data_IF_724866847362
#
_entry.id   IF_724866847362
#
_cell.length_a   1.000
_cell.length_b   1.000
_cell.length_c   1.000
_cell.angle_alpha   90.00
_cell.angle_beta   90.00
_cell.angle_gamma   90.00
#
_symmetry.space_group_name_H-M   'P 1'
#
loop_
_entity.id
_entity.type
_entity.pdbx_description
1 polymer ?
#
# COMPACT_ATOMS: atom_id res chain seq x y z
N UNK A 1 2.81 32.90 -12.16
CA UNK A 1 4.05 32.31 -10.94
C UNK A 1 2.96 31.00 -10.97
N UNK A 2 3.45 29.68 -10.32
CA UNK A 2 2.72 28.48 -9.62
C UNK A 2 2.26 29.09 -8.04
N UNK A 3 1.20 28.04 -7.79
CA UNK A 3 1.11 28.17 -6.43
C UNK A 3 1.67 26.62 -5.47
N UNK A 4 1.82 27.15 -4.00
CA UNK A 4 1.85 25.61 -3.18
C UNK A 4 0.87 25.85 -2.40
N UNK A 5 0.37 24.67 -1.93
CA UNK A 5 -0.85 24.73 -0.77
C UNK A 5 -0.89 23.58 0.40
N UNK A 6 -1.10 24.40 1.13
CA UNK A 6 -1.09 23.57 2.63
C UNK A 6 -2.61 23.11 3.12
N UNK A 7 -2.63 22.07 3.54
CA UNK A 7 -4.17 21.68 3.82
C UNK A 7 -4.18 20.76 5.05
N UNK A 8 -4.70 20.76 6.58
CA UNK A 8 -4.17 19.49 7.59
C UNK A 8 -5.32 18.47 7.13
N UNK A 9 -5.43 17.71 7.47
CA UNK A 9 -6.14 16.16 7.43
C UNK A 9 -6.52 15.83 8.96
N UNK A 10 -8.06 15.95 9.13
CA UNK A 10 -8.20 15.36 10.27
C UNK A 10 -8.48 13.74 10.03
N UNK A 11 -7.66 13.16 10.99
CA UNK A 11 -7.29 11.50 10.70
C UNK A 11 -8.34 11.01 11.05
N UNK A 12 -9.29 11.59 12.01
CA UNK A 12 -10.55 10.86 12.23
C UNK A 12 -11.94 10.45 11.15
N UNK A 13 -11.87 12.12 10.70
CA UNK A 13 -13.03 12.36 9.57
C UNK A 13 -12.54 11.98 8.28
N UNK A 14 -11.31 12.17 7.98
CA UNK A 14 -10.71 12.42 6.40
C UNK A 14 -10.70 13.99 6.05
N UNK A 15 -11.42 14.65 6.75
CA UNK A 15 -11.73 16.14 6.51
C UNK A 15 -10.64 16.76 6.27
N UNK A 16 -10.32 17.49 4.79
CA UNK A 16 -8.85 18.45 4.37
C UNK A 16 -9.65 19.81 4.74
N UNK A 17 -9.12 20.36 5.88
CA UNK A 17 -8.95 21.94 5.87
C UNK A 17 -7.71 22.75 5.14
N UNK A 18 -7.95 23.90 4.60
CA UNK A 18 -7.32 25.03 3.47
C UNK A 18 -6.40 25.78 4.93
N UNK A 19 -5.25 25.05 5.05
CA UNK A 19 -4.74 25.94 5.97
C UNK A 19 -4.07 27.52 5.22
N UNK A 20 -3.20 27.35 4.11
CA UNK A 20 -2.57 28.24 3.34
C UNK A 20 -2.29 28.57 1.95
N UNK A 21 -2.06 29.19 1.10
CA UNK A 21 -1.73 29.15 -0.12
C UNK A 21 -0.98 30.76 0.04
N UNK A 22 0.58 30.02 -0.83
CA UNK A 22 1.38 31.01 -1.24
C UNK A 22 2.03 30.80 -2.76
N UNK A 23 2.66 31.88 -2.97
CA UNK A 23 3.48 32.40 -4.48
C UNK A 23 4.39 31.28 -4.05
N UNK A 24 4.78 30.22 -5.31
CA UNK A 24 5.99 29.05 -5.95
C UNK A 24 6.71 29.51 -6.74
N UNK A 25 7.53 28.63 -6.93
CA UNK A 25 8.98 29.21 -8.23
C UNK A 25 7.60 29.23 -9.52
N UNK A 26 8.68 30.17 -10.46
CA UNK A 26 7.92 30.64 -11.52
C UNK A 26 7.84 30.23 -12.53
N UNK A 27 6.92 28.48 -12.58
CA UNK A 27 6.92 27.65 -13.44
C UNK A 27 6.05 26.21 -12.70
N UNK A 28 4.97 25.83 -13.63
CA UNK A 28 4.51 24.60 -13.13
C UNK A 28 5.65 23.13 -12.07
N UNK A 29 5.10 23.13 -10.91
CA UNK A 29 6.19 22.21 -10.26
C UNK A 29 5.82 20.77 -10.33
N UNK A 30 6.21 19.80 -10.98
CA UNK A 30 5.90 18.28 -11.52
C UNK A 30 6.64 17.12 -10.38
N UNK A 31 6.94 17.64 -9.06
CA UNK A 31 7.65 17.05 -8.25
C UNK A 31 7.55 18.19 -6.47
N UNK A 32 7.53 17.40 -5.98
CA UNK A 32 7.80 18.56 -4.66
C UNK A 32 8.06 16.95 -3.31
N UNK A 33 9.43 17.70 -2.69
CA UNK A 33 9.49 17.00 -1.85
C UNK A 33 10.25 17.66 -0.17
N UNK A 34 9.85 16.87 1.09
CA UNK A 34 10.23 17.77 2.01
C UNK A 34 11.66 17.87 2.66
N UNK A 35 11.84 18.18 2.84
CA UNK A 35 13.66 18.82 3.45
C UNK A 35 13.31 17.57 4.63
N UNK A 36 14.37 17.27 5.30
CA UNK A 36 14.78 15.73 6.56
C UNK A 36 14.47 16.96 7.83
N UNK A 37 14.69 18.10 7.79
CA UNK A 37 14.57 19.04 8.75
C UNK A 37 13.03 19.35 9.49
N UNK A 38 12.15 19.46 7.68
CA UNK A 38 10.93 19.77 7.85
C UNK A 38 10.63 21.17 8.16
N UNK A 39 11.50 22.28 7.51
CA UNK A 39 12.00 23.17 7.75
C UNK A 39 11.51 24.00 5.99
N UNK A 40 11.75 23.29 4.88
CA UNK A 40 11.89 23.67 3.26
C UNK A 40 10.89 22.28 2.80
N UNK A 41 10.14 23.14 1.80
CA UNK A 41 10.10 22.24 0.48
C UNK A 41 10.76 22.81 -0.58
N UNK A 42 10.65 21.54 -1.30
CA UNK A 42 11.86 21.77 -2.39
C UNK A 42 11.21 20.98 -3.86
N UNK A 43 11.27 22.27 -4.69
CA UNK A 43 9.83 22.17 -5.34
C UNK A 43 11.06 21.96 -7.21
N UNK A 44 10.29 21.00 -7.96
CA UNK A 44 11.34 20.85 -9.00
C UNK A 44 9.87 21.20 -10.47
N UNK A 45 10.51 22.03 -11.42
CA UNK A 45 9.70 22.48 -12.45
C UNK A 45 10.48 21.68 -14.16
N UNK A 46 9.30 20.49 -14.68
CA UNK A 46 9.68 20.19 -15.64
C UNK A 46 10.26 21.21 -16.77
N UNK A 47 9.23 21.54 -17.07
CA UNK A 47 9.17 22.24 -18.24
C UNK A 47 9.66 23.88 -18.28
N UNK A 48 9.57 24.21 -16.66
CA UNK A 48 10.97 25.28 -16.60
C UNK A 48 12.13 25.08 -16.25
N UNK A 49 12.66 24.23 -16.26
CA UNK A 49 14.48 23.50 -15.73
C UNK A 49 14.32 24.10 -14.37
N UNK A 50 13.81 24.64 -13.46
CA UNK A 50 13.77 25.35 -12.18
C UNK A 50 13.71 23.77 -11.07
N UNK A 51 14.55 24.36 -9.95
CA UNK A 51 14.44 23.75 -8.59
C UNK A 51 14.10 24.65 -7.55
N UNK A 52 13.50 25.02 -6.80
CA UNK A 52 12.90 25.70 -5.82
C UNK A 52 12.87 25.59 -4.09
N UNK A 53 13.47 26.62 -3.32
CA UNK A 53 13.47 25.89 -2.33
C UNK A 53 12.55 27.29 -1.52
N UNK A 54 11.15 26.65 -1.03
CA UNK A 54 10.37 26.86 -0.34
C UNK A 54 10.32 26.97 1.10
N UNK A 55 10.26 28.00 1.85
CA UNK A 55 9.86 27.94 3.25
C UNK A 55 8.88 26.96 3.87
N UNK A 56 8.99 26.12 4.70
CA UNK A 56 7.51 25.27 5.75
C UNK A 56 7.79 25.71 7.26
N UNK A 57 6.57 26.42 7.73
CA UNK A 57 6.62 26.67 8.72
C UNK A 57 6.59 25.52 10.11
N UNK A 58 6.60 25.28 11.07
CA UNK A 58 6.36 24.30 12.11
C UNK A 58 4.89 24.05 12.44
N UNK A 59 3.77 24.91 11.88
CA UNK A 59 2.63 24.52 11.64
C UNK A 59 2.11 23.69 10.52
N UNK A 60 2.80 23.61 9.69
CA UNK A 60 2.59 23.34 8.23
C UNK A 60 2.30 23.80 7.29
N UNK A 61 2.48 25.32 7.47
CA UNK A 61 2.30 26.41 6.46
C UNK A 61 3.46 26.47 5.59
N UNK A 62 2.64 26.70 3.87
CA UNK A 62 3.62 27.05 3.16
C UNK A 62 4.17 28.18 3.35
N UNK A 63 5.35 28.54 3.52
CA UNK A 63 6.12 29.99 4.06
C UNK A 63 6.52 30.65 2.31
N UNK A 64 7.55 31.75 2.47
CA UNK A 64 7.75 32.68 1.42
C UNK A 64 8.47 31.12 0.45
N UNK A 65 8.85 31.72 -1.05
CA UNK A 65 9.86 31.06 -1.76
C UNK A 65 11.34 32.10 -1.24
N UNK A 66 12.46 31.11 -1.37
CA UNK A 66 13.72 31.77 0.03
C UNK A 66 14.33 31.66 -1.77
N UNK A 67 14.78 30.64 -2.39
CA UNK A 67 16.03 30.54 -3.67
C UNK A 67 15.07 29.76 -4.61
N UNK A 68 15.32 29.86 -6.12
CA UNK A 68 15.31 29.01 -7.23
C UNK A 68 16.33 29.25 -8.03
N UNK A 69 16.66 27.64 -8.62
CA UNK A 69 17.80 28.35 -9.70
C UNK A 69 16.95 27.68 -10.96
N UNK A 70 17.91 28.04 -11.78
CA UNK A 70 17.70 27.84 -13.05
C UNK A 70 19.02 26.83 -13.55
N UNK A 71 18.44 25.80 -14.26
CA UNK A 71 19.39 24.46 -14.50
C UNK A 71 19.83 24.65 -15.87
N UNK A 72 20.97 24.60 -16.39
CA UNK A 72 21.33 24.72 -18.40
C UNK A 72 21.85 23.46 -18.76
N UNK A 73 22.06 23.23 -19.80
CA UNK A 73 22.12 22.25 -20.58
C UNK A 73 21.15 21.41 -21.45
N UNK A 74 22.04 20.29 -22.29
CA UNK A 74 21.18 20.16 -22.59
C UNK A 74 21.30 18.15 -22.84
N UNK A 75 20.71 17.23 -23.43
CA UNK A 75 20.77 15.82 -23.67
C UNK A 75 21.20 15.60 -24.78
N UNK A 76 21.02 14.05 -25.38
CA UNK A 76 21.10 13.77 -26.21
C UNK A 76 20.18 13.41 -27.41
N UNK A 77 18.86 13.41 -26.86
CA UNK A 77 17.76 13.16 -27.74
C UNK A 77 17.43 14.87 -28.18
N UNK A 78 17.45 14.97 -29.30
CA UNK A 78 16.93 16.09 -30.03
C UNK A 78 15.71 17.18 -29.65
N UNK A 79 14.51 16.18 -29.29
CA UNK A 79 13.06 16.16 -28.88
C UNK A 79 13.06 16.49 -27.93
N UNK A 80 13.54 15.53 -26.94
CA UNK A 80 12.88 15.46 -25.30
C UNK A 80 14.14 15.63 -24.24
N UNK A 81 14.93 16.36 -25.03
CA UNK A 81 16.37 16.99 -24.16
C UNK A 81 16.95 18.36 -24.86
N UNK A 82 15.74 18.62 -25.67
CA UNK A 82 16.71 20.27 -25.98
C UNK A 82 16.64 21.28 -24.78
N UNK A 83 16.40 20.93 -23.80
CA UNK A 83 17.03 21.80 -22.67
C UNK A 83 16.62 21.52 -21.24
N UNK A 84 17.08 21.87 -20.20
CA UNK A 84 16.57 21.54 -19.21
C UNK A 84 15.37 21.06 -18.71
N UNK A 85 15.20 19.86 -18.20
CA UNK A 85 13.78 19.55 -17.67
C UNK A 85 13.99 18.37 -16.48
N UNK A 86 13.94 19.49 -15.09
CA UNK A 86 14.27 19.14 -14.00
C UNK A 86 13.16 18.38 -13.15
N UNK A 87 13.04 17.08 -13.15
CA UNK A 87 11.98 16.35 -12.80
C UNK A 87 11.61 15.90 -11.44
N UNK A 88 12.81 15.70 -10.35
CA UNK A 88 12.48 15.53 -9.32
C UNK A 88 14.07 15.82 -8.37
N UNK A 89 13.97 15.81 -7.02
CA UNK A 89 14.22 16.09 -6.05
C UNK A 89 14.46 15.29 -5.11
N UNK A 90 15.89 14.46 -4.45
CA UNK A 90 15.41 13.68 -2.96
C UNK A 90 17.04 13.47 -2.72
N UNK A 91 16.54 13.78 -1.34
CA UNK A 91 17.64 13.89 0.09
C UNK A 91 18.49 12.88 -0.22
N UNK A 92 19.72 12.86 0.16
CA UNK A 92 20.95 11.68 0.36
C UNK A 92 20.32 11.25 1.85
N UNK A 93 20.79 9.83 2.83
CA UNK A 93 20.62 9.20 3.65
C UNK A 93 20.99 9.97 4.40
N UNK A 94 21.94 10.36 5.03
CA UNK A 94 22.06 11.74 6.40
C UNK A 94 21.52 13.25 5.50
N UNK A 95 21.01 13.38 4.81
CA UNK A 95 20.16 14.91 4.72
C UNK A 95 20.99 16.08 4.56
N UNK A 96 21.97 15.82 3.94
CA UNK A 96 22.95 16.43 3.81
C UNK A 96 23.05 17.58 2.58
N UNK A 97 22.72 16.65 1.43
CA UNK A 97 22.84 16.77 -0.02
C UNK A 97 21.67 16.39 -0.52
N UNK A 98 21.33 16.92 -1.88
CA UNK A 98 19.95 16.76 -2.49
C UNK A 98 20.22 16.48 -4.10
N UNK A 99 20.01 15.13 -4.29
CA UNK A 99 19.91 15.17 -5.91
C UNK A 99 18.99 14.86 -6.69
N UNK A 100 19.35 16.17 -7.47
CA UNK A 100 18.36 17.00 -8.52
C UNK A 100 18.23 16.16 -9.94
N UNK A 101 17.74 15.42 -10.07
CA UNK A 101 17.33 15.06 -12.14
C UNK A 101 16.64 15.65 -12.53
N UNK A 102 17.81 16.16 -13.99
CA UNK A 102 17.29 16.59 -15.07
C UNK A 102 17.59 15.97 -16.21
N UNK A 103 15.93 15.13 -16.55
CA UNK A 103 16.02 14.28 -17.72
C UNK A 103 16.12 15.39 -18.77
N UNK A 104 16.35 16.67 -19.22
CA UNK A 104 16.14 17.14 -20.38
C UNK A 104 18.00 17.37 -20.41
N UNK A 105 18.88 17.74 -19.22
CA UNK A 105 20.60 17.64 -19.49
C UNK A 105 21.09 16.44 -19.16
N UNK A 106 20.32 15.19 -19.55
CA UNK A 106 20.85 13.94 -18.89
C UNK A 106 22.21 14.40 -17.94
N UNK A 107 21.61 14.94 -16.27
CA UNK A 107 22.56 14.89 -15.35
C UNK A 107 21.82 15.26 -14.26
N UNK A 108 22.06 14.61 -12.74
CA UNK A 108 21.99 14.90 -11.71
C UNK A 108 22.54 15.70 -10.75
N UNK A 109 21.93 17.16 -10.69
CA UNK A 109 22.84 17.84 -9.79
C UNK A 109 22.53 17.67 -8.73
N UNK A 110 24.01 17.98 -7.88
CA UNK A 110 24.33 18.06 -6.50
C UNK A 110 24.14 19.18 -5.66
N UNK A 111 22.90 19.51 -4.65
CA UNK A 111 22.83 20.46 -4.12
C UNK A 111 22.83 20.38 -2.38
N UNK A 112 23.12 21.09 -1.76
CA UNK A 112 23.01 21.60 -0.36
C UNK A 112 22.08 22.67 0.32
N UNK A 113 21.68 22.90 1.85
CA UNK A 113 21.12 24.03 1.33
C UNK A 113 21.82 24.63 2.82
N UNK A 114 22.06 26.13 2.15
CA UNK A 114 22.61 26.95 3.39
C UNK A 114 21.17 27.71 4.47
N UNK A 115 21.24 27.25 5.30
CA UNK A 115 20.49 27.42 6.52
C UNK A 115 20.70 29.10 6.93
N UNK A 116 21.53 29.46 6.66
CA UNK A 116 21.97 30.87 7.49
C UNK A 116 21.83 32.01 6.41
N UNK A 117 21.86 31.77 5.00
CA UNK A 117 21.25 32.33 3.67
C UNK A 117 19.85 31.82 3.13
N UNK A 118 19.39 30.69 3.35
CA UNK A 118 17.92 30.13 2.91
C UNK A 118 18.72 29.57 1.24
N UNK A 119 19.33 29.76 0.96
CA UNK A 119 19.88 28.92 -0.26
C UNK A 119 20.48 28.17 -1.23
N UNK A 120 19.74 27.57 -2.15
CA UNK A 120 20.41 26.46 -2.34
C UNK A 120 21.77 26.43 -3.00
N UNK A 121 22.75 25.93 -2.56
CA UNK A 121 24.11 25.87 -2.96
C UNK A 121 24.34 24.61 -4.17
N UNK A 122 24.85 24.92 -5.32
CA UNK A 122 25.25 23.88 -6.46
C UNK A 122 27.04 23.34 -5.66
N UNK A 123 26.73 22.00 -5.50
CA UNK A 123 27.93 21.41 -4.77
C UNK A 123 28.84 20.66 -6.21
N UNK A 124 28.64 19.78 -7.06
CA UNK A 124 28.64 18.85 -8.30
C UNK A 124 27.27 18.68 -8.94
N UNK A 125 27.60 18.13 -10.19
CA UNK A 125 27.24 17.56 -11.22
C UNK A 125 27.42 15.99 -12.02
N UNK A 126 26.67 14.75 -11.62
CA UNK A 126 26.70 13.85 -12.32
C UNK A 126 26.02 13.98 -13.53
N UNK A 127 27.06 13.35 -14.47
CA UNK A 127 26.23 13.02 -15.73
C UNK A 127 25.74 11.49 -15.69
N UNK A 128 24.90 11.51 -16.57
CA UNK A 128 24.22 10.52 -17.03
C UNK A 128 24.83 9.94 -18.43
N UNK A 129 24.44 7.91 -18.61
CA UNK A 129 24.73 8.43 -19.96
C UNK A 129 24.01 9.36 -21.07
N UNK A 130 24.12 9.57 -22.10
CA UNK A 130 23.85 10.24 -23.27
C UNK A 130 22.34 9.65 -23.94
N UNK A 131 21.50 10.07 -23.17
CA UNK A 131 19.60 9.96 -23.84
C UNK A 131 19.32 9.12 -23.07
N UNK A 132 19.71 9.01 -21.63
CA UNK A 132 19.52 8.07 -20.52
C UNK A 132 17.72 8.92 -19.81
N UNK A 133 18.22 10.64 -19.83
CA UNK A 133 16.95 11.04 -19.41
C UNK A 133 16.60 10.86 -17.95
N UNK A 134 17.42 11.34 -16.48
CA UNK A 134 17.58 10.67 -15.38
C UNK A 134 16.20 11.57 -14.77
N UNK A 135 15.07 10.42 -14.42
CA UNK A 135 13.37 10.88 -13.97
C UNK A 135 13.35 11.09 -12.28
N UNK A 136 13.59 9.63 -11.60
CA UNK A 136 13.44 9.77 -9.95
C UNK A 136 14.92 9.23 -9.50
N UNK A 137 15.37 9.31 -8.67
CA UNK A 137 16.12 8.29 -7.99
C UNK A 137 15.86 8.30 -6.29
N UNK A 138 16.47 6.62 -5.91
CA UNK A 138 16.46 6.22 -4.91
C UNK A 138 17.87 5.83 -3.79
N UNK A 139 17.90 5.96 -2.77
CA UNK A 139 19.13 5.65 -2.11
C UNK A 139 18.58 4.20 -1.65
N UNK A 140 19.64 2.98 -1.79
CA UNK A 140 19.69 1.49 -1.25
C UNK A 140 19.19 1.95 0.34
N UNK A 141 18.93 1.30 1.08
CA UNK A 141 18.87 0.74 2.46
C UNK A 141 20.29 0.92 3.60
N UNK A 142 21.20 0.72 2.77
CA UNK A 142 22.52 0.49 3.47
C UNK A 142 23.32 2.18 3.39
N UNK A 143 22.93 2.81 2.52
CA UNK A 143 23.25 4.26 2.37
C UNK A 143 24.14 4.37 1.48
N UNK A 144 24.64 3.47 0.67
CA UNK A 144 26.14 2.92 0.13
C UNK A 144 25.43 3.17 -1.84
N UNK A 145 24.70 2.85 -2.12
CA UNK A 145 24.22 2.73 -3.54
C UNK A 145 22.71 3.97 -3.59
N UNK A 146 22.99 4.07 -5.17
CA UNK A 146 21.77 5.27 -5.36
C UNK A 146 21.60 4.54 -6.69
N UNK A 147 20.07 4.90 -7.28
CA UNK A 147 19.54 3.96 -8.28
C UNK A 147 18.76 5.22 -9.05
N UNK A 148 18.74 5.52 -10.13
CA UNK A 148 18.36 6.32 -11.45
C UNK A 148 17.38 5.66 -12.10
N UNK A 149 15.95 5.82 -12.62
CA UNK A 149 15.06 5.60 -13.12
C UNK A 149 15.24 6.45 -14.85
N UNK A 150 15.84 5.73 -15.68
CA UNK A 150 15.60 6.78 -16.73
C UNK A 150 14.72 6.57 -17.88
N UNK A 151 13.91 8.14 -18.03
CA UNK A 151 12.54 7.42 -18.39
C UNK A 151 12.68 7.57 -20.39
N UNK A 152 14.14 8.53 -21.29
CA UNK A 152 13.97 8.54 -22.37
C UNK A 152 14.71 6.86 -23.13
N UNK A 153 15.75 6.47 -22.54
CA UNK A 153 16.52 5.31 -22.75
C UNK A 153 15.26 3.85 -21.84
N UNK A 154 14.39 4.29 -21.31
CA UNK A 154 13.99 2.94 -20.68
C UNK A 154 14.95 2.31 -19.82
N UNK A 155 16.37 3.43 -19.24
CA UNK A 155 17.07 2.15 -18.17
C UNK A 155 17.09 2.56 -16.67
N UNK A 156 17.45 1.61 -16.25
CA UNK A 156 18.01 2.21 -14.60
C UNK A 156 19.65 2.33 -14.61
N UNK A 157 20.04 3.13 -14.46
CA UNK A 157 21.52 3.52 -13.92
C UNK A 157 21.87 3.05 -11.88
N UNK A 158 22.80 2.28 -12.03
CA UNK A 158 23.40 2.31 -10.39
C UNK A 158 24.86 2.90 -10.38
N UNK A 159 24.79 2.97 -9.33
CA UNK A 159 25.87 4.33 -8.64
C UNK A 159 26.19 3.62 -6.93
N UNK A 160 27.28 3.71 -7.11
CA UNK A 160 28.11 3.97 -5.97
C UNK A 160 27.88 5.48 -5.21
N UNK A 161 27.13 5.19 -4.31
CA UNK A 161 27.59 6.92 -3.12
C UNK A 161 28.70 6.95 -2.09
N UNK A 162 29.18 7.84 -2.15
CA UNK A 162 30.60 8.45 -1.29
C UNK A 162 29.77 9.97 -0.63
N UNK A 163 28.91 9.70 0.60
CA UNK A 163 28.71 10.95 1.68
C UNK A 163 29.96 11.77 1.84
N UNK A 164 31.40 11.19 2.07
CA UNK A 164 32.40 11.90 2.12
C UNK A 164 33.21 12.78 0.58
N UNK A 165 32.58 12.43 -0.27
CA UNK A 165 33.22 13.19 -1.13
C UNK A 165 32.99 14.19 -1.34
N UNK A 166 34.10 15.25 -1.67
CA UNK A 166 34.18 16.83 -0.83
C UNK A 166 34.85 17.47 -2.44
N UNK A 167 34.79 16.57 -3.51
CA UNK A 167 35.96 17.13 -4.76
C UNK A 167 34.34 17.14 -6.04
N UNK A 168 34.50 18.37 -6.38
CA UNK A 168 33.23 18.81 -7.45
C UNK A 168 33.57 17.14 -8.37
N UNK A 169 34.78 17.77 -8.88
CA UNK A 169 35.24 16.85 -9.84
C UNK A 169 35.02 15.41 -10.24
N UNK A 170 34.65 14.85 -8.68
CA UNK A 170 34.39 13.24 -8.46
C UNK A 170 33.09 12.99 -8.41
N UNK A 171 32.46 13.59 -7.41
CA UNK A 171 30.91 14.48 -7.39
C UNK A 171 30.70 12.72 -6.70
N UNK A 172 29.88 13.29 -5.41
CA UNK A 172 29.48 12.01 -5.11
C UNK A 172 28.51 10.34 -5.43
N UNK A 173 28.46 10.62 -7.14
CA UNK A 173 28.03 9.74 -7.26
C UNK A 173 28.75 8.78 -8.72
N UNK A 174 29.01 7.42 -8.28
CA UNK A 174 30.44 6.46 -9.02
C UNK A 174 29.05 6.11 -9.53
N UNK A 175 29.57 5.81 -11.00
CA UNK A 175 28.96 4.44 -12.29
C UNK A 175 29.43 3.68 -11.82
N UNK A 176 28.22 2.45 -11.46
CA UNK A 176 28.36 1.35 -11.53
C UNK A 176 28.07 0.34 -12.67
N UNK A 177 26.85 0.62 -13.13
CA UNK A 177 26.26 -0.15 -14.50
C UNK A 177 25.26 0.85 -14.98
N UNK A 178 24.81 0.45 -15.66
CA UNK A 178 23.30 0.63 -16.66
C UNK A 178 22.61 -0.28 -17.09
N UNK A 179 21.28 -0.85 -16.68
CA UNK A 179 20.48 -2.27 -17.44
C UNK A 179 19.29 -1.66 -18.17
N UNK A 180 18.73 -2.33 -18.68
CA UNK A 180 17.57 -2.25 -18.91
C UNK A 180 16.39 -2.26 -18.20
N UNK A 181 15.55 -1.36 -17.90
CA UNK A 181 14.23 -1.60 -17.19
C UNK A 181 13.08 -2.70 -17.60
N UNK A 182 13.61 -3.29 -18.49
CA UNK A 182 12.76 -4.66 -18.88
C UNK A 182 10.91 -3.99 -19.57
N UNK A 183 10.59 -2.84 -19.90
CA UNK A 183 10.06 -2.22 -20.51
C UNK A 183 10.22 -0.51 -20.82
N UNK A 184 8.65 0.23 -20.85
CA UNK A 184 9.24 1.42 -21.76
C UNK A 184 8.15 2.76 -20.98
N UNK A 185 9.44 3.59 -21.31
CA UNK A 185 8.70 4.79 -20.23
C UNK A 185 8.71 4.53 -19.12
N UNK A 186 9.44 4.12 -18.59
CA UNK A 186 9.48 4.04 -16.84
C UNK A 186 9.28 5.65 -15.89
N UNK A 187 8.33 5.52 -15.18
CA UNK A 187 8.22 6.30 -14.12
C UNK A 187 8.49 6.79 -13.19
N UNK A 188 8.48 5.42 -12.26
CA UNK A 188 9.08 5.41 -10.88
C UNK A 188 9.73 3.81 -11.04
N UNK A 189 10.64 3.79 -9.77
CA UNK A 189 10.54 2.35 -8.67
C UNK A 189 10.51 2.49 -7.47
N UNK A 190 11.00 1.52 -6.90
CA UNK A 190 11.06 1.56 -5.39
C UNK A 190 12.18 0.31 -4.76
N UNK A 191 13.02 0.83 -4.33
CA UNK A 191 13.68 -0.37 -3.49
C UNK A 191 13.03 -1.40 -2.22
N UNK A 192 12.45 -2.48 -1.82
CA UNK A 192 12.24 -3.24 -0.60
C UNK A 192 13.06 -2.66 0.54
N UNK A 193 12.31 -2.32 1.84
CA UNK A 193 13.41 -2.03 3.19
C UNK A 193 14.32 -2.41 3.11
N UNK A 194 14.82 -3.77 2.82
CA UNK A 194 15.76 -4.69 3.15
C UNK A 194 16.47 -4.62 1.79
N UNK A 195 16.48 -3.83 1.05
CA UNK A 195 17.15 -3.32 -0.21
C UNK A 195 17.27 -4.12 -1.24
N UNK A 196 16.84 -5.23 -0.59
CA UNK A 196 17.42 -7.10 -1.83
C UNK A 196 16.44 -6.64 -3.12
N UNK A 197 15.78 -5.68 -3.40
CA UNK A 197 15.06 -6.01 -4.48
C UNK A 197 14.67 -4.19 -4.81
N UNK A 198 14.64 -4.16 -6.05
CA UNK A 198 14.46 -3.18 -6.80
C UNK A 198 13.06 -3.81 -8.24
N UNK A 199 11.82 -2.77 -7.83
CA UNK A 199 10.65 -2.73 -8.86
C UNK A 199 10.26 -1.57 -9.23
N UNK A 200 10.46 -1.60 -10.59
CA UNK A 200 10.23 -1.01 -11.78
C UNK A 200 8.74 -0.72 -12.38
N UNK A 201 8.18 0.23 -12.70
CA UNK A 201 6.89 0.43 -13.15
C UNK A 201 7.42 1.03 -14.40
N UNK A 202 6.48 0.31 -15.68
CA UNK A 202 6.91 0.65 -17.24
C UNK A 202 5.47 1.54 -17.80
N UNK A 203 5.35 2.72 -18.04
CA UNK A 203 3.96 3.22 -17.83
C UNK A 203 3.53 2.70 -19.34
N UNK A 204 4.36 2.59 -20.51
CA UNK A 204 3.82 2.25 -22.16
C UNK A 204 3.72 0.86 -22.59
N UNK A 205 4.78 -0.25 -21.48
CA UNK A 205 4.58 -1.95 -21.46
C UNK A 205 3.71 -2.42 -20.39
N UNK A 206 2.87 -1.09 -19.54
CA UNK A 206 1.69 -2.16 -18.70
C UNK A 206 2.14 -2.70 -17.88
N UNK A 207 3.78 -2.73 -17.64
CA UNK A 207 4.06 -3.48 -16.29
C UNK A 207 4.82 -2.67 -15.28
N UNK A 208 4.74 -4.25 -14.51
CA UNK A 208 6.07 -4.05 -13.32
C UNK A 208 6.55 -4.55 -13.39
N UNK A 209 8.22 -4.72 -12.99
CA UNK A 209 9.36 -5.55 -13.21
C UNK A 209 9.98 -5.62 -12.29
N UNK A 210 10.85 -6.73 -11.66
CA UNK A 210 11.15 -6.49 -10.26
C UNK A 210 12.89 -7.13 -10.72
N UNK A 211 13.62 -7.10 -9.90
CA UNK A 211 14.92 -7.00 -9.87
C UNK A 211 15.81 -6.99 -8.73
N UNK A 212 16.65 -7.98 -8.59
CA UNK A 212 17.40 -8.38 -7.43
C UNK A 212 18.33 -7.08 -7.42
N UNK A 213 18.47 -6.93 -6.05
CA UNK A 213 20.49 -6.27 -5.88
C UNK A 213 21.64 -6.80 -5.51
N UNK A 214 22.45 -6.47 -5.45
CA UNK A 214 23.94 -7.13 -5.30
C UNK A 214 23.59 -6.26 -4.07
N UNK A 215 24.07 -6.69 -2.83
CA UNK A 215 24.29 -6.22 -1.62
C UNK A 215 25.84 -5.39 -1.51
N UNK A 216 26.37 -6.18 -2.37
CA UNK A 216 28.32 -5.67 -2.17
C UNK A 216 28.55 -4.61 -2.96
N UNK A 217 27.56 -4.79 -4.26
CA UNK A 217 28.29 -4.06 -5.42
C UNK A 217 27.30 -3.52 -6.03
N UNK A 218 26.12 -3.43 -5.53
CA UNK A 218 24.65 -2.22 -6.07
C UNK A 218 24.59 -3.17 -7.32
N UNK A 219 24.91 -4.15 -7.80
CA UNK A 219 24.09 -4.39 -9.62
C UNK A 219 23.34 -4.93 -9.48
N UNK A 220 22.55 -4.34 -10.24
CA UNK A 220 20.93 -5.07 -10.54
C UNK A 220 20.61 -6.54 -11.61
N UNK A 221 20.22 -7.59 -11.27
CA UNK A 221 19.53 -8.57 -12.11
C UNK A 221 18.11 -8.93 -12.14
N UNK A 222 17.60 -8.67 -13.39
CA UNK A 222 16.43 -8.64 -13.16
C UNK A 222 16.35 -10.33 -13.15
N UNK A 223 15.02 -10.83 -12.30
CA UNK A 223 14.78 -11.98 -11.67
C UNK A 223 13.52 -12.85 -12.99
N UNK A 224 13.56 -12.52 -13.88
CA UNK A 224 12.79 -12.72 -14.99
C UNK A 224 10.61 -12.31 -14.46
N UNK A 225 10.40 -11.92 -13.13
CA UNK A 225 9.42 -11.69 -13.31
C UNK A 225 8.77 -10.16 -13.48
N UNK A 226 7.89 -10.54 -14.53
CA UNK A 226 7.33 -8.96 -14.73
C UNK A 226 5.53 -9.24 -14.27
N UNK A 227 4.61 -8.33 -13.57
CA UNK A 227 3.48 -8.50 -13.87
C UNK A 227 2.91 -7.30 -14.51
N UNK A 228 1.73 -7.95 -15.39
CA UNK A 228 0.65 -6.72 -16.35
C UNK A 228 -0.34 -6.04 -15.30
N UNK A 229 -0.12 -4.21 -15.17
CA UNK A 229 -0.70 -3.16 -15.09
C UNK A 229 -0.89 -1.94 -15.57
N UNK A 230 -2.07 -1.79 -15.87
CA UNK A 230 -2.43 -0.58 -16.91
C UNK A 230 -1.76 0.66 -16.24
N UNK A 231 -0.67 1.45 -17.20
CA UNK A 231 -0.12 2.46 -17.41
C UNK A 231 0.42 2.62 -15.75
N UNK A 232 1.36 1.97 -14.87
CA UNK A 232 1.52 2.22 -14.06
C UNK A 232 2.40 3.27 -13.50
N UNK A 233 2.47 4.53 -12.33
CA UNK A 233 2.75 6.11 -12.35
C UNK A 233 3.30 5.71 -11.39
N UNK A 234 3.67 5.06 -9.93
CA UNK A 234 4.00 5.52 -8.38
C UNK A 234 3.93 3.51 -8.45
N UNK A 235 5.10 3.58 -7.73
CA UNK A 235 4.87 2.35 -6.88
C UNK A 235 5.44 2.83 -5.60
N UNK A 236 4.74 2.71 -4.41
CA UNK A 236 5.14 3.20 -3.08
C UNK A 236 4.72 2.24 -1.79
N UNK A 237 6.27 2.05 -1.07
CA UNK A 237 5.84 0.94 -0.25
C UNK A 237 5.09 1.73 0.97
N UNK A 238 4.16 1.04 2.39
CA UNK A 238 3.67 1.83 3.60
C UNK A 238 5.07 1.23 4.24
N UNK A 239 5.42 2.93 4.95
CA UNK A 239 6.57 3.43 5.74
C UNK A 239 6.22 2.92 7.08
N UNK A 240 4.76 2.75 7.93
CA UNK A 240 4.78 2.03 9.11
C UNK A 240 5.44 1.10 9.50
N UNK A 241 6.43 0.78 10.39
CA UNK A 241 7.10 0.71 11.44
C UNK A 241 8.36 0.82 11.90
N UNK A 242 8.45 1.73 13.70
CA UNK A 242 10.15 1.94 13.65
C UNK A 242 10.10 1.13 14.72
N UNK A 243 11.60 0.66 15.33
CA UNK A 243 12.45 -0.53 15.95
C UNK A 243 12.32 0.32 17.24
N UNK A 244 12.21 -0.81 18.21
CA UNK A 244 13.33 -0.94 19.58
C UNK A 244 12.17 -1.54 20.76
N UNK A 245 13.40 -2.82 20.85
CA UNK A 245 13.70 -3.06 22.45
C UNK A 245 14.53 -3.94 22.53
N UNK A 246 15.93 -3.91 23.38
CA UNK A 246 17.00 -4.77 23.44
C UNK A 246 17.08 -5.55 25.00
N UNK A 247 16.68 -6.57 24.64
CA UNK A 247 17.50 -7.77 26.62
C UNK A 247 18.77 -7.95 26.53
N UNK A 248 19.24 -7.96 27.39
CA UNK A 248 20.48 -8.29 27.42
C UNK A 248 20.61 -9.78 27.95
N UNK A 249 21.16 -10.47 27.28
CA UNK A 249 21.67 -11.59 27.95
C UNK A 249 23.06 -12.32 27.12
N UNK A 250 24.06 -12.44 27.82
CA UNK A 250 25.65 -12.79 27.71
C UNK A 250 25.38 -14.27 27.34
N UNK A 251 25.62 -15.31 26.66
CA UNK A 251 26.71 -16.02 26.50
C UNK A 251 26.76 -16.43 24.69
N UNK A 252 27.93 -16.46 24.03
CA UNK A 252 28.16 -17.07 22.57
C UNK A 252 27.11 -17.00 21.85
N UNK A 253 27.73 -16.83 20.67
CA UNK A 253 27.86 -16.67 18.79
C UNK A 253 26.62 -17.56 18.58
N UNK A 254 25.26 -17.12 17.98
CA UNK A 254 24.99 -17.29 16.94
C UNK A 254 24.18 -16.26 15.78
N UNK A 255 24.07 -16.08 14.74
CA UNK A 255 23.96 -15.56 13.67
C UNK A 255 22.75 -14.91 13.55
N UNK A 256 22.15 -13.52 13.55
CA UNK A 256 20.79 -13.08 13.55
C UNK A 256 20.06 -13.72 12.49
N UNK A 257 19.14 -14.54 12.74
CA UNK A 257 17.95 -14.67 11.51
C UNK A 257 17.14 -13.53 10.99
N UNK A 258 17.11 -13.60 9.80
CA UNK A 258 15.98 -12.82 9.09
C UNK A 258 15.03 -13.65 8.99
N UNK A 259 13.66 -13.14 9.56
CA UNK A 259 12.66 -14.02 9.22
C UNK A 259 11.86 -13.73 7.92
N UNK A 260 11.62 -14.64 7.31
CA UNK A 260 11.22 -15.45 5.83
C UNK A 260 9.96 -14.95 5.49
N UNK A 261 9.97 -14.72 4.69
CA UNK A 261 8.09 -14.21 4.10
C UNK A 261 7.26 -15.42 4.56
N UNK A 262 8.08 -16.75 4.27
CA UNK A 262 6.89 -17.78 4.93
C UNK A 262 6.54 -17.45 6.33
N UNK A 263 7.42 -16.84 6.85
CA UNK A 263 7.40 -16.40 8.76
C UNK A 263 6.03 -15.66 8.72
N UNK A 264 5.61 -14.78 8.18
CA UNK A 264 4.40 -13.53 8.30
C UNK A 264 3.46 -14.95 8.16
N UNK A 265 3.65 -15.49 7.00
CA UNK A 265 2.63 -16.53 6.77
C UNK A 265 1.84 -17.28 7.86
N UNK A 266 2.91 -17.64 8.09
CA UNK A 266 2.87 -18.51 9.42
C UNK A 266 2.61 -17.74 10.74
N UNK A 267 2.91 -16.85 10.91
CA UNK A 267 2.08 -16.06 11.87
C UNK A 267 0.93 -15.69 11.44
N UNK A 268 0.46 -15.22 10.65
CA UNK A 268 -1.35 -15.46 10.18
C UNK A 268 -1.80 -16.31 10.67
N UNK A 269 -0.69 -17.96 10.12
CA UNK A 269 -1.88 -19.00 10.19
C UNK A 269 -1.81 -19.71 11.48
N UNK A 270 -1.02 -18.94 12.63
CA UNK A 270 -0.69 -19.12 14.16
C UNK A 270 -2.25 -18.06 14.55
N UNK A 271 -2.29 -17.05 14.32
CA UNK A 271 -3.50 -16.08 14.80
C UNK A 271 -5.00 -16.77 14.23
N UNK A 272 -4.93 -17.03 13.03
CA UNK A 272 -6.11 -18.01 12.58
C UNK A 272 -6.50 -18.98 13.03
N UNK A 273 -5.21 -19.97 13.32
CA UNK A 273 -5.41 -21.25 14.36
C UNK A 273 -6.20 -21.09 15.77
N UNK A 274 -5.25 -20.27 16.00
CA UNK A 274 -6.04 -19.56 17.78
C UNK A 274 -7.01 -18.83 17.55
N UNK A 275 -7.74 -17.95 16.75
CA UNK A 275 -9.10 -17.29 16.50
C UNK A 275 -10.03 -18.45 16.06
N UNK A 276 -10.02 -19.29 15.50
CA UNK A 276 -10.81 -20.38 15.11
C UNK A 276 -10.77 -21.19 15.62
N UNK A 277 -9.80 -21.78 16.51
CA UNK A 277 -10.35 -22.62 17.50
C UNK A 277 -10.98 -22.37 18.93
N UNK A 278 -11.44 -21.31 18.49
CA UNK A 278 -12.17 -20.41 19.89
C UNK A 278 -13.40 -20.16 19.23
N UNK A 279 -13.94 -20.61 18.22
CA UNK A 279 -15.30 -20.57 17.66
C UNK A 279 -15.89 -21.53 18.53
N UNK A 280 -17.54 -21.63 18.89
CA UNK A 280 -17.89 -22.39 19.65
C UNK A 280 -18.44 -23.06 18.38
N UNK A 281 -18.45 -24.54 18.70
CA UNK A 281 -19.51 -25.75 17.41
C UNK A 281 -20.97 -25.57 17.64
N UNK A 282 -21.46 -25.33 18.85
CA UNK A 282 -23.03 -24.88 19.21
C UNK A 282 -23.23 -23.76 18.46
N UNK A 283 -22.67 -22.63 18.29
CA UNK A 283 -23.14 -21.35 17.47
C UNK A 283 -22.94 -21.78 16.24
N UNK A 284 -21.82 -22.63 15.47
CA UNK A 284 -21.59 -22.86 14.04
C UNK A 284 -22.75 -23.81 13.38
N UNK A 285 -23.45 -24.99 15.04
CA UNK A 285 -24.49 -25.93 14.49
C UNK A 285 -25.47 -25.29 14.14
N UNK A 286 -25.88 -24.49 14.98
CA UNK A 286 -27.25 -23.41 15.27
C UNK A 286 -27.48 -22.46 13.79
N UNK A 287 -25.83 -21.86 13.84
CA UNK A 287 -26.36 -20.80 11.89
C UNK A 287 -26.36 -22.13 10.87
N UNK A 288 -25.83 -23.17 11.06
CA UNK A 288 -25.98 -24.06 9.80
C UNK A 288 -27.65 -24.54 9.71
N UNK A 289 -28.24 -24.84 10.93
CA UNK A 289 -29.32 -25.15 10.84
C UNK A 289 -30.33 -23.97 10.25
N UNK A 290 -30.30 -22.78 11.13
CA UNK A 290 -31.15 -21.89 10.26
C UNK A 290 -30.68 -21.80 9.17
N UNK A 291 -30.35 -21.45 8.42
CA UNK A 291 -29.38 -21.48 6.88
C UNK A 291 -29.94 -22.78 6.23
N UNK A 292 -29.81 -23.82 6.55
CA UNK A 292 -30.41 -24.97 5.83
C UNK A 292 -31.91 -25.10 5.95
N UNK A 293 -32.72 -24.33 7.10
CA UNK A 293 -34.11 -24.25 7.06
C UNK A 293 -34.80 -23.09 6.70
N UNK A 294 -34.06 -22.39 6.00
CA UNK A 294 -34.50 -21.00 5.22
C UNK A 294 -34.86 -21.45 3.95
N UNK A 295 -36.17 -20.38 3.80
CA UNK A 295 -36.58 -21.05 2.24
C UNK A 295 -35.36 -19.94 0.92
N UNK A 296 -35.46 -18.95 1.34
CA UNK A 296 -34.29 -17.72 0.67
C UNK A 296 -33.10 -17.25 1.90
N UNK A 297 -31.70 -17.30 1.35
CA UNK A 297 -30.82 -16.52 2.33
C UNK A 297 -30.70 -15.48 1.41
N UNK A 298 -30.37 -14.44 2.24
CA UNK A 298 -29.55 -12.96 2.07
C UNK A 298 -28.18 -13.15 2.93
N UNK A 299 -27.11 -12.87 1.74
CA UNK A 299 -25.54 -12.21 2.69
C UNK A 299 -25.41 -11.29 2.53
N UNK A 300 -24.72 -10.51 3.67
CA UNK A 300 -24.62 -8.78 3.91
C UNK A 300 -23.32 -8.83 4.54
N UNK A 301 -22.49 -7.77 3.90
CA UNK A 301 -21.26 -7.44 4.46
C UNK A 301 -20.78 -6.28 4.20
N UNK A 302 -19.58 -5.76 4.39
CA UNK A 302 -19.23 -4.51 4.04
C UNK A 302 -17.78 -4.35 4.02
N UNK A 303 -17.66 -3.47 2.70
CA UNK A 303 -16.33 -3.63 2.77
C UNK A 303 -15.68 -5.29 2.27
N UNK A 304 -14.14 -5.68 2.79
CA UNK A 304 -13.59 -6.94 2.74
C UNK A 304 -14.46 -8.05 3.29
N UNK A 305 -15.16 -7.81 4.16
CA UNK A 305 -16.65 -8.64 4.79
C UNK A 305 -17.42 -8.97 3.53
N UNK A 306 -17.63 -7.87 3.07
CA UNK A 306 -18.52 -8.00 2.11
C UNK A 306 -18.58 -8.95 0.75
N UNK A 307 -17.39 -9.08 0.72
CA UNK A 307 -16.30 -9.66 -0.51
C UNK A 307 -16.40 -11.34 0.02
N UNK A 308 -15.90 -11.61 0.86
CA UNK A 308 -16.03 -13.15 2.07
C UNK A 308 -17.40 -12.96 1.99
N UNK A 309 -18.65 -12.65 2.35
CA UNK A 309 -19.74 -12.89 2.18
C UNK A 309 -20.18 -13.29 0.69
N UNK A 310 -20.13 -12.59 0.11
CA UNK A 310 -19.97 -12.83 -1.83
C UNK A 310 -19.38 -14.87 -2.01
N UNK A 311 -18.62 -14.88 -1.25
CA UNK A 311 -17.65 -15.98 -1.45
C UNK A 311 -18.41 -16.95 -1.14
N UNK A 312 -18.76 -17.05 0.34
CA UNK A 312 -19.83 -17.76 0.85
C UNK A 312 -21.16 -17.76 0.52
N UNK A 313 -22.01 -16.88 -0.04
CA UNK A 313 -23.38 -16.98 -1.01
C UNK A 313 -23.03 -17.68 -2.37
N UNK A 314 -21.94 -17.68 -3.07
CA UNK A 314 -22.03 -18.62 -4.35
C UNK A 314 -21.41 -20.52 -3.79
N UNK A 315 -20.81 -19.89 -2.53
CA UNK A 315 -20.67 -21.85 -2.21
C UNK A 315 -22.28 -22.49 -1.85
N UNK A 316 -22.83 -21.44 -1.25
CA UNK A 316 -24.22 -21.75 -0.51
C UNK A 316 -24.61 -22.21 -2.39
N UNK A 317 -24.94 -21.45 -3.18
CA UNK A 317 -25.58 -21.31 -4.16
C UNK A 317 -25.18 -23.14 -5.23
N UNK A 318 -23.98 -23.48 -5.57
CA UNK A 318 -22.88 -24.57 -6.02
C UNK A 318 -24.15 -25.87 -4.67
N UNK A 319 -24.44 -25.77 -3.46
CA UNK A 319 -25.02 -26.10 -2.88
C UNK A 319 -26.42 -26.69 -3.30
N UNK A 320 -26.55 -25.55 -3.84
CA UNK A 320 -28.34 -25.49 -3.88
C UNK A 320 -29.29 -25.32 -3.51
N UNK A 321 -28.66 -24.32 -2.69
CA UNK A 321 -29.64 -22.94 -1.78
C UNK A 321 -30.00 -22.30 -2.80
N UNK A 322 -31.11 -21.53 -2.62
CA UNK A 322 -31.73 -20.17 -2.96
C UNK A 322 -30.78 -19.20 -2.29
N UNK A 323 -29.94 -18.30 -2.56
CA UNK A 323 -29.54 -16.96 -2.18
C UNK A 323 -28.65 -16.32 -2.78
N UNK A 324 -29.15 -14.93 -2.26
CA UNK A 324 -28.66 -13.50 -2.66
C UNK A 324 -27.92 -13.26 -2.12
N UNK A 325 -27.44 -11.70 -2.49
CA UNK A 325 -26.29 -10.69 -1.72
C UNK A 325 -27.28 -9.86 -1.79
N UNK A 326 -27.40 -9.15 -0.60
CA UNK A 326 -28.25 -7.89 -0.47
C UNK A 326 -27.68 -6.79 -1.10
N UNK A 327 -28.33 -6.22 -2.03
CA UNK A 327 -27.84 -4.81 -2.91
C UNK A 327 -27.47 -5.63 -4.26
N UNK A 328 -27.49 -6.19 -4.51
CA UNK A 328 -26.83 -7.22 -6.07
C UNK A 328 -28.61 -6.74 -7.04
N UNK A 329 -28.28 -6.48 -8.62
CA UNK A 329 -29.17 -6.24 -9.15
C UNK A 329 -30.09 -7.56 -9.32
N UNK A 330 -30.43 -9.00 -8.45
CA UNK A 330 -31.24 -9.59 -8.89
C UNK A 330 -31.97 -10.55 -7.21
N UNK A 331 -31.60 -9.55 -6.40
CA UNK A 331 -32.10 -10.13 -5.29
C UNK A 331 -33.81 -9.12 -4.57
N UNK A 332 -34.33 -10.49 -4.91
CA UNK A 332 -35.64 -10.61 -4.16
C UNK A 332 -36.10 -9.61 -2.72
N UNK A 333 -37.44 -9.32 -2.47
CA UNK A 333 -37.66 -9.25 -1.02
C UNK A 333 -37.65 -10.11 -0.38
N UNK A 334 -37.04 -9.73 1.15
CA UNK A 334 -36.84 -10.86 2.41
C UNK A 334 -38.36 -10.97 3.00
N UNK A 335 -38.51 -12.22 3.19
CA UNK A 335 -39.99 -12.66 3.75
C UNK A 335 -39.80 -13.36 5.33
N UNK A 336 -40.36 -13.45 6.26
CA UNK A 336 -40.86 -14.57 7.72
C UNK A 336 -40.18 -15.80 7.28
N UNK A 337 -40.15 -16.33 6.21
CA UNK A 337 -39.35 -17.59 5.70
C UNK A 337 -37.78 -17.61 5.53
N UNK A 338 -37.57 -16.36 5.52
CA UNK A 338 -35.90 -16.45 4.75
C UNK A 338 -35.28 -15.91 5.81
N UNK A 339 -33.72 -15.89 5.62
CA UNK A 339 -32.73 -15.55 6.53
C UNK A 339 -31.84 -14.64 6.00
N UNK A 340 -31.55 -13.85 6.84
CA UNK A 340 -30.34 -12.64 6.69
C UNK A 340 -29.33 -13.19 7.80
N UNK A 341 -27.73 -13.30 6.69
CA UNK A 341 -26.98 -13.56 7.22
C UNK A 341 -25.94 -12.18 6.94
N UNK A 342 -25.48 -11.71 8.30
CA UNK A 342 -24.83 -10.25 8.48
C UNK A 342 -23.35 -10.76 8.76
N UNK A 343 -22.46 -9.96 8.03
CA UNK A 343 -20.66 -10.15 8.10
C UNK A 343 -20.68 -8.92 8.94
N UNK A 344 -20.04 -8.64 10.14
CA UNK A 344 -19.52 -7.48 10.57
C UNK A 344 -18.38 -7.98 11.84
N UNK A 345 -17.61 -7.27 12.00
CA UNK A 345 -16.78 -7.54 13.20
C UNK A 345 -17.50 -6.58 14.58
N UNK A 346 -17.27 -5.43 13.80
CA UNK A 346 -18.11 -4.63 14.91
C UNK A 346 -19.80 -4.42 15.79
N UNK A 347 -20.21 -5.10 14.51
CA UNK A 347 -21.52 -5.36 14.57
C UNK A 347 -22.69 -3.89 14.63
N UNK A 348 -21.41 -2.76 14.31
CA UNK A 348 -22.36 -1.45 14.52
C UNK A 348 -22.15 -0.74 13.09
N UNK A 349 -21.68 -1.59 11.89
CA UNK A 349 -22.07 -1.15 10.83
C UNK A 349 -23.57 -0.60 10.31
N UNK A 350 -23.58 1.12 9.90
CA UNK A 350 -24.53 1.41 10.35
C UNK A 350 -25.67 0.86 9.06
N UNK A 351 -25.20 0.58 7.79
CA UNK A 351 -26.08 0.02 6.53
C UNK A 351 -26.49 -1.51 6.81
N UNK A 352 -25.47 -1.97 7.80
CA UNK A 352 -26.18 -3.90 8.11
C UNK A 352 -26.73 -3.61 9.51
N UNK A 353 -26.94 -2.43 10.30
CA UNK A 353 -27.75 -2.35 11.01
C UNK A 353 -29.28 -1.98 10.29
N UNK A 354 -29.02 -1.05 9.78
CA UNK A 354 -30.45 -1.01 8.78
C UNK A 354 -30.97 -2.43 8.36
N UNK A 355 -30.19 -3.07 7.40
CA UNK A 355 -30.83 -4.24 7.27
C UNK A 355 -31.21 -5.19 8.09
N UNK A 356 -30.64 -5.24 9.01
CA UNK A 356 -30.92 -6.09 10.46
C UNK A 356 -32.39 -5.87 10.79
N UNK A 357 -32.94 -4.45 10.92
CA UNK A 357 -33.84 -3.85 11.47
C UNK A 357 -34.62 -4.52 10.40
N UNK A 358 -34.61 -3.87 8.95
CA UNK A 358 -35.42 -4.27 7.88
C UNK A 358 -36.08 -5.84 8.21
N UNK A 359 -34.79 -6.77 8.29
CA UNK A 359 -35.59 -8.32 8.18
C UNK A 359 -35.86 -8.63 9.17
N UNK A 360 -35.26 -8.07 10.61
CA UNK A 360 -36.41 -8.36 12.02
C UNK A 360 -38.23 -7.89 11.72
N UNK A 361 -38.11 -7.25 11.38
CA UNK A 361 -39.17 -5.96 10.90
C UNK A 361 -40.12 -7.19 9.77
N UNK A 362 -39.62 -7.63 8.87
CA UNK A 362 -40.16 -8.53 7.96
C UNK A 362 -40.46 -9.95 8.73
N UNK A 363 -40.09 -10.38 10.22
CA UNK A 363 -40.13 -11.26 10.76
C UNK A 363 -39.34 -12.54 10.38
N UNK A 364 -37.83 -11.74 9.69
CA UNK A 364 -37.00 -13.04 9.22
C UNK A 364 -35.72 -13.12 10.00
N UNK A 365 -35.50 -14.42 10.38
CA UNK A 365 -34.41 -14.63 11.38
C UNK A 365 -33.18 -13.74 11.02
N UNK A 366 -32.57 -13.36 11.96
CA UNK A 366 -30.88 -12.45 11.41
C UNK A 366 -30.08 -13.67 12.11
N UNK A 367 -28.82 -13.95 11.11
CA UNK A 367 -27.76 -14.41 11.52
C UNK A 367 -26.33 -13.27 11.83
N UNK A 368 -25.53 -13.37 12.76
CA UNK A 368 -24.50 -12.33 12.90
C UNK A 368 -22.86 -13.13 13.05
N UNK A 369 -22.36 -12.87 11.93
CA UNK A 369 -20.67 -13.56 12.62
C UNK A 369 -20.17 -12.55 12.75
N UNK A 370 -19.68 -12.21 14.40
CA UNK A 370 -19.24 -10.93 14.85
C UNK A 370 -18.18 -11.50 16.03
N UNK A 371 -17.38 -10.06 15.85
CA UNK A 371 -16.30 -10.18 17.28
C UNK A 371 -16.95 -9.86 18.51
N UNK A 372 -18.20 -8.85 18.49
CA UNK A 372 -18.84 -8.25 19.30
C UNK A 372 -20.75 -8.82 19.97
N UNK A 373 -20.94 -10.31 19.86
CA UNK A 373 -22.61 -10.17 20.12
C UNK A 373 -23.04 -9.70 20.88
N UNK A 374 -22.83 -8.98 21.82
CA UNK A 374 -23.34 -7.75 22.39
C UNK A 374 -23.79 -6.22 21.58
N UNK A 375 -23.24 -6.33 20.69
CA UNK A 375 -23.52 -5.30 19.59
C UNK A 375 -24.88 -4.81 19.35
N UNK A 376 -25.35 -3.58 18.54
CA UNK A 376 -26.50 -3.45 18.12
C UNK A 376 -26.92 -4.74 16.81
N UNK A 377 -26.43 -4.27 15.84
CA UNK A 377 -26.67 -5.98 15.30
C UNK A 377 -26.85 -7.41 15.78
N UNK A 378 -26.15 -7.41 17.19
CA UNK A 378 -25.88 -8.75 18.10
C UNK A 378 -27.38 -9.44 18.97
N UNK A 379 -27.51 -7.71 19.18
CA UNK A 379 -29.31 -8.19 20.03
C UNK A 379 -30.23 -7.85 19.41
N UNK A 380 -30.17 -8.11 17.66
CA UNK A 380 -31.16 -7.84 16.33
C UNK A 380 -30.94 -9.47 16.18
N UNK A 381 -30.19 -10.04 16.64
CA UNK A 381 -29.57 -11.25 15.85
C UNK A 381 -30.32 -12.73 16.47
N UNK A 382 -30.76 -13.73 15.72
CA UNK A 382 -31.45 -15.01 16.28
C UNK A 382 -30.94 -15.84 16.53
N UNK A 383 -29.55 -15.41 15.78
CA UNK A 383 -28.26 -16.60 16.33
C UNK A 383 -26.98 -15.87 15.66
N UNK A 384 -26.11 -16.11 16.66
CA UNK A 384 -24.71 -15.24 16.73
C UNK A 384 -23.77 -16.73 16.66
N UNK A 385 -22.80 -16.11 15.89
CA UNK A 385 -21.37 -17.02 15.43
C UNK A 385 -20.65 -16.36 16.08
N UNK A 386 -19.46 -16.09 17.63
CA UNK A 386 -18.77 -14.99 17.82
C UNK A 386 -17.26 -16.05 17.79
N UNK A 387 -16.78 -15.20 16.50
CA UNK A 387 -15.50 -15.23 16.08
C UNK A 387 -14.42 -14.01 16.97
N UNK A 388 -13.52 -14.51 18.00
CA UNK A 388 -12.85 -13.54 18.63
C UNK A 388 -11.71 -13.70 18.04
N UNK A 389 -11.22 -12.21 17.39
CA UNK A 389 -10.24 -11.78 16.81
C UNK A 389 -10.81 -9.87 17.07
N UNK A 390 -9.63 -9.11 16.85
CA UNK A 390 -9.75 -7.85 17.41
C UNK A 390 -10.55 -7.11 16.48
N UNK A 391 -11.04 -6.22 16.53
CA UNK A 391 -12.06 -5.28 15.83
C UNK A 391 -11.53 -4.46 15.68
N UNK A 392 -11.85 -3.72 14.52
CA UNK A 392 -10.98 -2.09 13.55
C UNK A 392 -10.82 -1.04 14.52
N UNK A 393 -11.64 -1.53 15.81
CA UNK A 393 -11.73 -0.19 16.66
C UNK A 393 -10.81 -0.62 17.67
N UNK A 394 -10.52 -1.64 18.13
CA UNK A 394 -10.11 -2.35 19.55
C UNK A 394 -8.42 -1.39 19.20
N UNK A 395 -8.09 -0.62 20.10
CA UNK A 395 -6.70 0.24 20.44
C UNK A 395 -6.01 -0.78 21.44
N UNK A 396 -5.88 -1.58 21.77
CA UNK A 396 -4.94 -2.74 22.78
C UNK A 396 -3.86 -2.82 22.20
N UNK A 397 -2.66 -1.55 22.97
CA UNK A 397 -1.26 -1.99 23.00
C UNK A 397 -0.49 -3.02 23.31
N UNK A 398 -1.40 -3.83 24.08
CA UNK A 398 -0.46 -4.78 24.53
C UNK A 398 -1.18 -6.30 25.29
N UNK A 399 -0.55 -7.57 25.11
CA UNK A 399 -1.18 -8.42 25.81
C UNK A 399 -1.08 -9.77 24.54
N UNK A 400 -1.38 -11.08 25.23
CA UNK A 400 -1.04 -11.81 23.82
C UNK A 400 -1.89 -11.82 22.68
N UNK A 401 -2.75 -11.54 22.77
CA UNK A 401 -4.54 -11.59 21.99
C UNK A 401 -4.04 -10.37 21.06
N UNK A 402 -3.38 -10.05 20.44
CA UNK A 402 -2.74 -8.78 19.72
C UNK A 402 -2.48 -9.31 18.45
N UNK A 403 -3.85 -9.05 17.03
CA UNK A 403 -3.04 -9.43 15.77
C UNK A 403 -2.22 -8.28 15.41
N UNK A 404 -1.09 -9.00 14.89
CA UNK A 404 -0.38 -8.09 13.80
C UNK A 404 -0.64 -7.51 12.84
N UNK A 405 -1.95 -7.81 12.21
CA UNK A 405 -2.99 -7.96 11.02
C UNK A 405 -3.10 -6.71 11.26
N UNK A 406 -3.37 -6.04 9.90
CA UNK A 406 -4.08 -4.22 10.31
C UNK A 406 -5.12 -4.50 10.10
N UNK A 407 -6.00 -3.91 10.75
CA UNK A 407 -7.63 -3.59 11.07
C UNK A 407 -8.17 -4.62 11.73
N UNK A 408 -9.27 -4.99 10.47
CA UNK A 408 -9.95 -6.42 10.55
C UNK A 408 -9.58 -7.36 10.02
N UNK A 409 -8.05 -7.26 9.13
CA UNK A 409 -7.67 -8.57 8.04
C UNK A 409 -7.80 -9.72 8.95
N UNK A 410 -7.55 -9.98 10.15
CA UNK A 410 -7.71 -11.26 11.15
C UNK A 410 -8.97 -11.99 11.31
N UNK A 411 -10.27 -11.00 11.32
CA UNK A 411 -11.67 -11.07 11.68
C UNK A 411 -12.03 -11.47 9.88
N UNK A 412 -11.82 -10.66 8.82
CA UNK A 412 -12.20 -10.88 7.45
C UNK A 412 -11.64 -12.14 6.81
N UNK A 413 -10.14 -12.64 7.42
CA UNK A 413 -9.83 -14.09 7.08
C UNK A 413 -10.52 -15.38 7.80
N UNK A 414 -10.70 -14.99 9.06
CA UNK A 414 -11.40 -15.79 10.15
C UNK A 414 -13.06 -16.15 9.62
N UNK A 415 -13.53 -14.94 9.07
CA UNK A 415 -14.94 -14.96 8.31
C UNK A 415 -14.86 -15.92 7.48
N UNK A 416 -13.98 -15.89 5.96
CA UNK A 416 -13.93 -16.51 5.08
C UNK A 416 -13.33 -17.98 5.41
N UNK A 417 -12.74 -18.48 6.37
CA UNK A 417 -12.42 -19.94 6.81
C UNK A 417 -13.68 -20.35 7.57
N UNK A 418 -13.92 -19.58 8.34
CA UNK A 418 -15.14 -19.91 9.57
C UNK A 418 -16.24 -20.40 8.41
N UNK A 419 -16.73 -19.37 7.40
CA UNK A 419 -17.92 -19.85 6.47
C UNK A 419 -17.30 -20.78 5.77
N UNK A 420 -16.16 -21.31 5.17
CA UNK A 420 -16.20 -22.45 4.67
C UNK A 420 -16.12 -23.81 5.27
N UNK A 421 -15.74 -24.10 6.65
CA UNK A 421 -16.45 -24.57 8.00
C UNK A 421 -17.97 -24.60 7.71
N UNK A 422 -18.65 -23.88 7.94
CA UNK A 422 -19.82 -23.90 7.80
C UNK A 422 -20.36 -24.54 6.62
N UNK A 423 -19.92 -24.63 5.51
CA UNK A 423 -20.16 -25.66 4.66
C UNK A 423 -20.17 -26.63 4.76
N UNK A 424 -18.61 -26.94 5.33
CA UNK A 424 -18.46 -28.30 5.33
C UNK A 424 -19.17 -29.02 6.53
N UNK A 425 -19.37 -28.50 7.32
CA UNK A 425 -20.93 -28.97 8.66
C UNK A 425 -22.25 -29.37 7.68
N UNK A 426 -22.60 -28.60 7.03
CA UNK A 426 -23.83 -27.97 6.23
C UNK A 426 -23.89 -29.31 4.78
N UNK A 427 -22.56 -29.72 4.63
CA UNK A 427 -22.22 -31.00 3.47
C UNK A 427 -22.90 -32.36 4.56
N UNK A 428 -21.42 -32.21 5.67
CA UNK A 428 -21.98 -33.16 6.51
C UNK A 428 -23.28 -33.69 6.86
N UNK A 429 -23.75 -32.58 7.52
CA UNK A 429 -25.21 -32.56 7.49
C UNK A 429 -26.80 -33.07 6.24
N UNK A 430 -25.94 -33.09 5.26
CA UNK A 430 -27.17 -33.50 4.18
C UNK A 430 -26.68 -34.53 3.71
N UNK A 431 -24.96 -34.94 4.18
CA UNK A 431 -24.29 -36.31 2.97
C UNK A 431 -23.96 -35.91 1.71
N UNK A 432 -23.47 -34.93 1.77
CA UNK A 432 -23.43 -33.75 0.35
C UNK A 432 -21.79 -34.14 0.29
N UNK A 433 -21.14 -34.12 -0.98
CA UNK A 433 -19.46 -34.31 -1.61
C UNK A 433 -19.13 -33.03 -2.70
N UNK A 434 -17.86 -32.90 -2.56
CA UNK A 434 -17.88 -32.27 -3.66
C UNK A 434 -18.30 -32.18 -4.79
N UNK A 435 -18.49 -33.21 -5.52
CA UNK A 435 -19.19 -33.70 -6.84
C UNK A 435 -20.06 -33.05 -6.85
N UNK A 436 -21.34 -33.12 -6.07
CA UNK A 436 -22.15 -32.70 -6.11
C UNK A 436 -22.65 -30.99 -6.03
N UNK A 437 -21.70 -30.35 -6.07
CA UNK A 437 -21.78 -29.08 -6.20
C UNK A 437 -20.95 -28.46 -7.71
N UNK A 438 -20.08 -29.60 -8.08
CA UNK A 438 -19.65 -28.69 -9.40
C UNK A 438 -20.61 -28.56 -10.52
N UNK A 439 -21.82 -29.40 -10.58
CA UNK A 439 -22.36 -29.33 -11.09
C UNK A 439 -23.46 -28.07 -11.41
N UNK A 440 -23.16 -27.22 -10.57
CA UNK A 440 -24.39 -25.67 -10.05
C UNK A 440 -22.37 -24.69 -10.38
N UNK A 441 -21.94 -24.86 -10.68
CA UNK A 441 -20.75 -23.83 -10.71
C UNK A 441 -21.21 -22.89 -12.70
N UNK A 442 -20.45 -21.64 -12.17
CA UNK A 442 -20.89 -21.11 -13.60
C UNK A 442 -19.77 -21.56 -14.72
N UNK A 443 -20.18 -21.27 -16.03
CA UNK A 443 -20.07 -22.18 -17.04
C UNK A 443 -19.91 -21.04 -18.59
N UNK A 444 -20.13 -20.32 -18.01
CA UNK A 444 -20.04 -19.02 -19.05
C UNK A 444 -19.28 -17.85 -18.11
N UNK A 445 -17.85 -17.61 -18.45
CA UNK A 445 -17.27 -16.98 -17.80
C UNK A 445 -16.32 -16.24 -19.23
#
# INVERSE_FOLDING_TARGET
>A
MSEAVALSIDPSTGKLTLLNRNDSISAPPCHIQRDPSGKYLILSSYHGGLVGLQALTDNGEVGALLDEKKHEGQGAHPERQDKPHVHSAFFSPDGKYMMVQDLGADKIAIYSIDADKNELVLHSETKTHAGAGPRHLAFHPNGQFAYVINEVDSSITSFQYDAAAVDADKGHLTLVEHVSAEGEHPRHFALTPNGKLLIAANRDTNNIVTFTVDQESGRLKYTGHSTGVSKPAAVSQDKQTKPQLQLKCNVSLNKGKQMSKTQYAADILKELERTLSQIDDAEMQAMAEHILAAEQIFVAGAGRSGLMGKAFAMRLMQMGLRVYVVGETVTPGISSKDFLLLCSGSGETGSLVAMAQKASSAGAPVGLITIKPESTIGQLATTVVRLPASAKEDTATSGADVTIQPMGSLFEQGLLIGMDALILTMMEMKGMTGADMFGRHANLE
#
